data_IF_202016179209
#
_entry.id   IF_202016179209
#
_cell.length_a   1.000
_cell.length_b   1.000
_cell.length_c   1.000
_cell.angle_alpha   90.00
_cell.angle_beta   90.00
_cell.angle_gamma   90.00
#
_symmetry.space_group_name_H-M   'P 1'
#
loop_
_entity.id
_entity.type
_entity.pdbx_description
1 polymer ?
#
# COMPACT_ATOMS: atom_id res chain seq x y z
N UNK A 1 -6.30 -6.99 -17.89
CA UNK A 1 -5.56 -8.08 -16.63
C UNK A 1 -5.23 -6.88 -15.45
N UNK A 2 -5.98 -7.70 -14.24
CA UNK A 2 -5.53 -6.58 -12.93
C UNK A 2 -4.57 -6.43 -12.15
N UNK A 3 -3.89 -5.45 -11.89
CA UNK A 3 -3.06 -4.97 -11.19
C UNK A 3 -2.99 -4.38 -9.89
N UNK A 4 -2.08 -4.79 -8.92
CA UNK A 4 -2.14 -3.83 -7.53
C UNK A 4 -0.78 -3.22 -7.56
N UNK A 5 -0.71 -2.45 -7.47
CA UNK A 5 0.46 -1.20 -7.17
C UNK A 5 0.65 -0.70 -5.68
N UNK A 6 1.44 -1.31 -5.03
CA UNK A 6 2.01 -0.87 -3.31
C UNK A 6 2.96 0.38 -3.55
N UNK A 7 2.89 1.52 -2.91
CA UNK A 7 3.64 2.49 -3.02
C UNK A 7 3.73 2.75 -1.30
N UNK A 8 4.47 2.85 -1.28
CA UNK A 8 5.67 3.33 0.09
C UNK A 8 6.24 4.55 0.18
N UNK A 9 6.45 4.76 1.05
CA UNK A 9 8.10 6.23 1.41
C UNK A 9 9.34 5.58 1.42
N UNK A 10 10.14 5.91 0.51
CA UNK A 10 11.22 5.42 0.96
C UNK A 10 12.04 5.95 2.14
N UNK A 11 13.43 4.91 2.64
CA UNK A 11 13.86 4.98 4.10
C UNK A 11 13.98 6.54 4.32
N UNK A 12 14.09 6.88 5.35
CA UNK A 12 14.16 8.23 5.67
C UNK A 12 13.57 8.95 5.15
N UNK A 13 12.43 8.85 4.44
CA UNK A 13 11.38 10.21 4.10
C UNK A 13 10.47 10.64 4.94
N UNK A 14 10.29 11.71 5.27
CA UNK A 14 9.13 12.11 6.47
C UNK A 14 7.86 11.52 6.13
N UNK A 15 7.39 10.89 6.85
CA UNK A 15 5.99 10.55 6.56
C UNK A 15 5.05 10.67 7.56
N UNK A 16 4.25 11.97 7.35
CA UNK A 16 3.34 12.61 8.62
C UNK A 16 2.50 12.08 8.92
N UNK A 17 1.57 11.05 8.23
CA UNK A 17 0.71 10.35 8.11
C UNK A 17 1.28 9.07 9.43
N UNK A 18 2.29 8.58 9.11
CA UNK A 18 2.49 7.36 9.47
C UNK A 18 2.86 8.15 10.99
N UNK A 19 3.34 8.85 11.07
CA UNK A 19 3.89 9.80 12.25
C UNK A 19 2.90 9.91 13.23
N UNK A 20 1.57 10.33 12.79
CA UNK A 20 0.18 10.66 13.41
C UNK A 20 -0.14 9.66 14.11
N UNK A 21 0.17 8.57 13.05
CA UNK A 21 -0.73 6.86 13.63
C UNK A 21 0.16 6.91 14.76
N UNK A 22 1.75 6.62 14.65
CA UNK A 22 2.42 5.97 15.29
C UNK A 22 2.32 6.67 16.88
N UNK A 23 2.22 8.15 16.88
CA UNK A 23 1.58 8.81 18.24
C UNK A 23 0.78 8.92 18.74
N UNK A 24 -0.62 8.63 17.91
CA UNK A 24 -1.95 8.40 18.27
C UNK A 24 -2.14 6.66 19.09
N UNK A 25 -1.21 5.92 18.80
CA UNK A 25 -1.52 4.35 19.53
C UNK A 25 -1.16 3.95 20.85
N UNK A 26 -0.28 4.69 21.35
CA UNK A 26 0.01 4.64 22.64
C UNK A 26 -1.31 5.16 23.65
N UNK A 27 -1.96 6.28 23.12
CA UNK A 27 -3.53 6.90 23.77
C UNK A 27 -4.40 5.94 23.93
N UNK A 28 -4.47 4.71 22.74
CA UNK A 28 -5.16 3.65 22.55
C UNK A 28 -4.88 2.28 23.74
N UNK A 29 -3.46 2.58 24.50
CA UNK A 29 -3.34 1.43 25.00
C UNK A 29 -2.32 0.58 23.93
N UNK A 30 -2.04 0.45 22.92
CA UNK A 30 -1.09 -0.19 22.20
C UNK A 30 0.43 0.60 22.28
N UNK A 31 1.18 0.34 22.81
CA UNK A 31 2.62 0.66 23.04
C UNK A 31 3.67 0.14 22.76
N UNK A 32 3.44 -0.97 21.67
CA UNK A 32 4.98 -1.81 21.08
C UNK A 32 4.97 -1.43 19.75
N UNK A 33 4.38 -0.71 19.26
CA UNK A 33 4.04 -0.35 17.10
C UNK A 33 5.17 0.70 17.68
N UNK A 34 5.71 0.96 16.19
CA UNK A 34 7.00 1.58 15.99
C UNK A 34 7.61 1.72 14.24
N UNK A 35 8.03 2.66 13.85
CA UNK A 35 8.42 2.94 12.53
C UNK A 35 6.84 2.79 11.68
N UNK A 36 6.17 3.23 11.81
CA UNK A 36 4.53 3.06 11.49
C UNK A 36 5.00 4.03 10.12
N UNK A 37 4.73 3.42 8.77
CA UNK A 37 4.56 4.33 7.59
C UNK A 37 3.70 3.89 6.66
N UNK A 38 2.70 5.00 6.51
CA UNK A 38 1.50 4.52 5.68
C UNK A 38 2.11 4.91 4.28
N UNK A 39 1.16 4.22 3.41
CA UNK A 39 1.41 4.16 2.32
C UNK A 39 0.40 3.91 1.16
N UNK A 40 0.23 3.81 0.17
CA UNK A 40 -0.59 3.54 -0.80
C UNK A 40 -1.27 2.51 -1.74
N UNK A 41 -2.38 2.14 -2.03
CA UNK A 41 -2.84 0.78 -2.76
C UNK A 41 -3.63 1.22 -3.85
N UNK A 42 -2.90 1.46 -4.96
CA UNK A 42 -3.50 1.05 -6.47
C UNK A 42 -3.99 -0.06 -6.96
N UNK A 43 -5.24 -0.30 -7.19
CA UNK A 43 -5.75 -1.04 -7.99
C UNK A 43 -6.40 -0.94 -9.21
N UNK A 44 -5.78 -1.54 -10.59
CA UNK A 44 -6.57 -1.00 -12.24
C UNK A 44 -6.36 -2.39 -12.81
N UNK A 45 -7.40 -1.91 -13.67
CA UNK A 45 -7.31 -3.37 -14.75
C UNK A 45 -6.97 -2.22 -16.12
N UNK A 46 -5.40 -3.40 -17.30
CA UNK A 46 -5.09 -2.66 -17.61
C UNK A 46 -4.95 -3.98 -18.74
N UNK A 47 -5.69 -3.56 -19.99
CA UNK A 47 -5.04 -4.39 -21.28
C UNK A 47 -3.46 -4.79 -21.63
N UNK A 48 -2.31 -4.11 -21.36
CA UNK A 48 -0.99 -4.42 -21.56
C UNK A 48 0.02 -4.26 -19.72
N UNK A 49 -0.03 -5.27 -18.90
CA UNK A 49 1.11 -5.04 -17.93
C UNK A 49 2.20 -4.60 -18.01
N UNK A 50 2.88 -4.57 -19.35
CA UNK A 50 3.80 -3.98 -19.76
C UNK A 50 4.23 -2.07 -19.63
N UNK A 51 3.46 -1.66 -19.48
CA UNK A 51 2.71 -0.52 -19.16
C UNK A 51 2.84 0.09 -17.83
N UNK A 52 2.92 -0.57 -17.02
CA UNK A 52 2.29 0.00 -15.99
C UNK A 52 3.58 0.17 -15.24
N UNK A 53 5.13 -0.04 -14.89
CA UNK A 53 6.16 1.00 -14.51
C UNK A 53 6.10 1.53 -15.11
N UNK A 54 5.88 2.37 -16.52
CA UNK A 54 6.00 3.40 -17.09
C UNK A 54 4.69 4.75 -16.38
N UNK A 55 3.68 4.00 -15.69
CA UNK A 55 2.61 4.46 -15.41
C UNK A 55 3.11 5.26 -13.87
N UNK A 56 3.56 4.18 -12.94
CA UNK A 56 4.19 4.39 -11.86
C UNK A 56 5.08 5.45 -11.57
N UNK A 57 5.85 5.33 -12.75
CA UNK A 57 6.99 6.52 -12.68
C UNK A 57 6.17 7.86 -13.20
N UNK A 58 5.65 7.69 -13.90
CA UNK A 58 5.23 9.25 -14.49
C UNK A 58 4.02 9.78 -13.77
N UNK A 59 2.80 9.15 -13.01
CA UNK A 59 1.80 8.92 -12.03
C UNK A 59 1.97 8.86 -11.06
N UNK A 60 1.73 7.57 -10.74
CA UNK A 60 1.19 6.80 -9.70
C UNK A 60 1.67 6.67 -8.52
N UNK A 61 3.18 6.89 -8.41
CA UNK A 61 4.50 7.18 -7.80
C UNK A 61 4.72 8.60 -7.75
N UNK A 62 5.82 8.67 -6.69
CA UNK A 62 6.69 10.09 -6.76
C UNK A 62 8.08 9.10 -6.76
N UNK A 63 8.90 8.53 -7.94
CA UNK A 63 10.35 8.09 -7.65
C UNK A 63 10.89 8.57 -6.80
N UNK A 64 11.29 9.53 -6.20
CA UNK A 64 12.01 10.65 -5.90
C UNK A 64 12.02 9.84 -4.29
N UNK A 65 11.03 9.96 -3.77
CA UNK A 65 10.61 9.90 -2.56
C UNK A 65 9.85 8.50 -2.25
N UNK A 66 9.20 7.88 -2.87
CA UNK A 66 8.75 6.41 -2.91
C UNK A 66 8.85 5.55 -3.69
N UNK A 67 8.91 4.47 -2.99
CA UNK A 67 8.98 3.04 -3.91
C UNK A 67 7.87 2.16 -4.40
N UNK A 68 8.01 1.43 -5.09
CA UNK A 68 6.40 1.19 -5.13
C UNK A 68 6.66 -0.27 -5.67
N UNK A 69 5.87 -1.46 -5.90
CA UNK A 69 5.83 -2.92 -5.64
C UNK A 69 4.82 -3.50 -7.19
N UNK A 70 4.53 -4.02 -8.40
CA UNK A 70 3.75 -4.00 -8.95
C UNK A 70 3.22 -5.73 -8.88
N UNK A 71 2.09 -6.08 -8.31
CA UNK A 71 1.49 -7.16 -8.09
C UNK A 71 0.45 -7.60 -9.13
N UNK A 72 1.05 -8.25 -9.94
CA UNK A 72 -0.46 -9.17 -10.76
C UNK A 72 -1.02 -9.68 -10.38
N UNK A 73 -2.69 -9.79 -10.05
CA UNK A 73 -3.87 -10.34 -9.66
C UNK A 73 -3.99 -11.47 -10.59
N UNK A 74 -3.95 -12.62 -10.29
CA UNK A 74 -5.15 -13.45 -11.35
C UNK A 74 -6.04 -14.18 -10.46
N UNK A 75 -7.08 -14.51 -11.75
CA UNK A 75 -7.86 -14.99 -11.12
C UNK A 75 -9.03 -14.12 -10.75
N UNK A 76 -9.64 -14.79 -10.22
CA UNK A 76 -11.26 -14.12 -9.95
C UNK A 76 -10.55 -13.31 -8.41
N UNK A 77 -10.41 -13.14 -7.88
CA UNK A 77 -10.16 -12.65 -6.52
C UNK A 77 -10.52 -12.60 -5.71
N UNK A 78 -10.83 -12.79 -6.32
CA UNK A 78 -10.63 -12.80 -5.45
C UNK A 78 -10.48 -12.82 -4.70
N UNK A 79 -10.36 -12.97 -4.24
CA UNK A 79 -10.13 -13.51 -3.61
C UNK A 79 -10.07 -13.24 -2.51
N UNK A 80 -10.04 -12.81 -2.47
CA UNK A 80 -10.20 -11.30 -1.82
C UNK A 80 -10.76 -11.99 -0.99
N UNK A 81 -10.60 -12.29 -0.64
CA UNK A 81 -10.85 -11.94 -0.40
C UNK A 81 -10.53 -12.62 0.94
N UNK A 82 -10.80 -13.16 0.72
CA UNK A 82 -10.56 -13.55 1.48
C UNK A 82 -9.88 -12.46 2.71
N UNK A 83 -9.66 -13.04 2.23
CA UNK A 83 -9.25 -12.76 2.65
C UNK A 83 -9.82 -11.55 3.80
N UNK A 84 -10.21 -12.23 3.04
CA UNK A 84 -10.55 -11.80 3.86
C UNK A 84 -10.10 -11.09 4.46
N UNK A 85 -10.33 -11.59 4.51
CA UNK A 85 -10.02 -11.69 5.27
C UNK A 85 -9.96 -11.33 6.09
N UNK A 86 -9.64 -11.72 6.03
CA UNK A 86 -9.26 -11.28 6.70
C UNK A 86 -8.98 -10.72 7.41
N UNK A 87 -9.25 -10.67 7.54
CA UNK A 87 -9.03 -9.67 7.51
C UNK A 87 -10.01 -9.25 8.03
N UNK A 88 -9.64 -9.36 7.80
CA UNK A 88 -10.26 -8.31 8.47
C UNK A 88 -10.42 -8.32 9.02
N UNK A 89 -10.62 -8.34 8.95
CA UNK A 89 -10.51 -7.89 10.17
C UNK A 89 -10.26 -7.07 10.37
N UNK A 90 -10.77 -7.18 10.85
CA UNK A 90 -10.51 -6.70 11.77
C UNK A 90 -10.13 -5.65 11.95
N UNK A 91 -10.24 -5.37 11.87
CA UNK A 91 -10.42 -4.38 11.99
C UNK A 91 -11.32 -3.97 12.72
N UNK A 92 -11.50 -4.03 12.44
CA UNK A 92 -12.09 -4.04 12.63
C UNK A 92 -12.40 -3.22 13.67
#
# INVERSE_FOLDING_TARGET
MRVRVLIRPKEGILDPVGQTVEGALPALGFEGARNVHVGRLIELDVEDASEVPAMCERLLANPLIEDYEIQPIDGPEDSRSNQDAGLEAPLR
#
